data_IF_273351353224
#
_entry.id   IF_273351353224
#
_cell.length_a   1.000
_cell.length_b   1.000
_cell.length_c   1.000
_cell.angle_alpha   90.00
_cell.angle_beta   90.00
_cell.angle_gamma   90.00
#
_symmetry.space_group_name_H-M   'P 1'
#
loop_
_entity.id
_entity.type
_entity.pdbx_description
1 polymer ?
#
# COMPACT_ATOMS: atom_id res chain seq x y z
N UNK A 1 -8.27 -68.53 11.84
CA UNK A 1 -7.91 -68.20 10.16
C UNK A 1 -9.16 -67.45 9.16
N UNK A 2 -8.91 -66.53 9.18
CA UNK A 2 -8.08 -65.27 8.46
C UNK A 2 -8.33 -63.80 8.43
N UNK A 3 -8.24 -62.31 9.15
CA UNK A 3 -9.01 -61.52 8.27
C UNK A 3 -8.05 -61.12 7.66
N UNK A 4 -8.37 -60.82 6.35
CA UNK A 4 -7.11 -59.52 5.52
C UNK A 4 -7.68 -58.47 5.47
N UNK A 5 -6.63 -57.82 6.57
CA UNK A 5 -6.93 -56.24 6.30
C UNK A 5 -6.30 -55.40 5.50
N UNK A 6 -6.50 -55.19 4.33
CA UNK A 6 -6.34 -54.09 3.31
C UNK A 6 -5.64 -52.89 3.81
N UNK A 7 -4.45 -52.77 4.19
CA UNK A 7 -4.04 -51.59 4.47
C UNK A 7 -3.69 -50.33 3.04
N UNK A 8 -4.75 -49.49 3.15
CA UNK A 8 -4.50 -48.67 2.48
C UNK A 8 -4.16 -47.67 3.05
N UNK A 9 -2.77 -47.77 1.79
CA UNK A 9 -1.66 -46.28 2.86
C UNK A 9 -1.75 -45.23 2.05
N UNK A 10 -2.25 -43.77 2.45
CA UNK A 10 -2.91 -42.36 2.24
C UNK A 10 -1.32 -42.02 2.30
N UNK A 11 -1.01 -41.77 0.89
CA UNK A 11 -0.20 -40.65 0.80
C UNK A 11 -0.33 -39.45 0.63
N UNK A 12 -0.40 -38.91 2.09
CA UNK A 12 -0.88 -37.61 2.32
C UNK A 12 0.56 -36.98 1.56
N UNK A 13 0.20 -36.47 0.24
CA UNK A 13 0.84 -35.28 -0.55
C UNK A 13 0.79 -34.01 0.15
N UNK A 14 1.70 -34.11 1.02
CA UNK A 14 1.85 -32.04 1.88
C UNK A 14 2.49 -31.44 0.36
N UNK A 15 1.18 -31.05 -0.16
CA UNK A 15 1.76 -29.74 -1.44
C UNK A 15 1.66 -28.87 -0.22
N UNK A 16 3.35 -27.82 -0.23
CA UNK A 16 3.59 -27.15 0.26
C UNK A 16 3.22 -25.77 -0.89
N UNK A 17 2.64 -25.18 -0.64
CA UNK A 17 1.96 -23.89 -1.57
C UNK A 17 3.78 -23.36 -1.09
N UNK A 18 4.26 -23.34 -1.83
CA UNK A 18 5.75 -22.54 -2.09
C UNK A 18 5.21 -21.09 -2.03
N UNK A 19 4.98 -20.13 -1.55
CA UNK A 19 4.17 -19.08 -2.10
C UNK A 19 4.80 -18.26 -3.33
N UNK A 20 4.60 -18.41 -4.19
CA UNK A 20 4.73 -17.65 -5.48
C UNK A 20 5.56 -16.08 -5.07
N UNK A 21 6.35 -15.50 -4.93
CA UNK A 21 7.01 -14.95 -4.96
C UNK A 21 7.26 -14.52 -6.04
N UNK A 22 5.94 -12.90 -6.50
CA UNK A 22 5.36 -12.84 -7.56
C UNK A 22 6.96 -12.35 -8.33
N UNK A 23 7.32 -13.32 -9.25
CA UNK A 23 8.45 -13.16 -10.31
C UNK A 23 7.78 -11.97 -11.58
N UNK A 24 8.50 -11.01 -11.97
CA UNK A 24 7.77 -10.28 -13.04
C UNK A 24 8.98 -10.43 -13.78
N UNK A 25 8.16 -10.41 -15.02
CA UNK A 25 8.60 -10.93 -16.21
C UNK A 25 10.37 -9.83 -16.82
N UNK A 26 11.63 -10.87 -17.58
CA UNK A 26 12.08 -10.25 -18.06
C UNK A 26 11.38 -9.31 -19.34
N UNK A 27 12.20 -8.29 -19.69
CA UNK A 27 11.71 -7.57 -21.08
C UNK A 27 12.86 -6.99 -21.24
N UNK A 28 12.27 -5.84 -22.46
CA UNK A 28 12.73 -4.77 -23.14
C UNK A 28 12.98 -3.70 -21.88
N UNK A 29 14.40 -3.53 -21.43
CA UNK A 29 14.05 -1.84 -20.75
C UNK A 29 14.17 -0.90 -21.11
N UNK A 30 14.18 -0.64 -23.08
CA UNK A 30 13.33 1.00 -23.13
C UNK A 30 11.59 0.57 -23.56
N UNK A 31 11.25 -0.28 -22.90
CA UNK A 31 9.94 -0.41 -22.53
C UNK A 31 9.06 0.03 -21.59
N UNK A 32 7.83 0.19 -21.12
CA UNK A 32 7.24 1.00 -20.08
C UNK A 32 6.22 -0.11 -19.40
N UNK A 33 6.75 -1.87 -20.11
CA UNK A 33 5.91 -2.88 -19.43
C UNK A 33 6.39 -2.97 -18.34
N UNK A 34 5.44 -4.10 -16.96
CA UNK A 34 5.57 -4.06 -16.13
C UNK A 34 6.82 -5.72 -16.24
N UNK A 35 8.15 -5.03 -15.71
CA UNK A 35 9.52 -6.19 -15.88
C UNK A 35 10.19 -5.91 -14.90
N UNK A 36 11.46 -7.02 -14.97
CA UNK A 36 12.16 -6.90 -13.99
C UNK A 36 13.16 -5.42 -14.44
N UNK A 37 13.59 -4.62 -13.87
CA UNK A 37 14.76 -3.49 -14.09
C UNK A 37 15.75 -3.47 -13.44
N UNK A 38 16.64 -3.28 -14.12
CA UNK A 38 18.26 -2.99 -13.22
C UNK A 38 19.42 -1.91 -14.05
N UNK A 39 20.20 -0.96 -13.26
CA UNK A 39 20.46 -1.62 -11.98
C UNK A 39 18.94 0.21 -11.12
N UNK A 40 18.91 -0.13 -9.99
CA UNK A 40 18.95 -1.12 -9.23
C UNK A 40 17.44 -2.19 -9.39
N UNK A 41 17.90 -3.15 -8.91
CA UNK A 41 17.29 -4.42 -9.19
C UNK A 41 15.79 -4.29 -8.63
N UNK A 42 14.82 -4.05 -9.46
CA UNK A 42 13.06 -3.87 -8.98
C UNK A 42 12.35 -4.52 -9.89
N UNK A 43 10.92 -5.02 -9.42
CA UNK A 43 9.94 -4.80 -10.68
C UNK A 43 9.01 -3.52 -11.20
N UNK A 44 8.99 -2.99 -11.83
CA UNK A 44 8.50 -1.82 -12.62
C UNK A 44 8.16 -1.83 -13.39
N UNK A 45 6.74 -1.25 -14.04
CA UNK A 45 6.05 -1.32 -15.63
C UNK A 45 4.42 -0.88 -15.08
N UNK A 46 3.94 -0.37 -16.39
CA UNK A 46 2.66 -0.81 -16.60
C UNK A 46 2.01 -1.91 -16.76
N UNK A 47 1.12 -2.15 -15.82
CA UNK A 47 0.28 -3.64 -16.09
C UNK A 47 -0.65 -3.66 -17.04
N UNK A 48 -0.85 -4.05 -17.69
CA UNK A 48 -1.67 -4.38 -18.92
C UNK A 48 -2.97 -5.23 -18.56
N UNK A 49 -3.38 -5.71 -17.09
CA UNK A 49 -4.68 -6.40 -16.40
C UNK A 49 -5.46 -5.21 -16.08
N UNK A 50 -6.94 -5.74 -16.09
CA UNK A 50 -8.30 -5.00 -16.45
C UNK A 50 -7.59 -5.70 -14.71
N UNK A 51 -8.17 -4.06 -13.53
CA UNK A 51 -8.46 -4.30 -12.30
C UNK A 51 -9.49 -5.21 -12.27
N UNK A 52 -9.72 -5.81 -11.16
CA UNK A 52 -11.28 -6.55 -10.99
C UNK A 52 -11.87 -5.59 -10.26
N UNK A 53 -13.18 -5.42 -10.29
CA UNK A 53 -14.04 -4.74 -9.71
C UNK A 53 -14.71 -5.26 -8.63
N UNK A 54 -15.10 -4.78 -7.94
CA UNK A 54 -15.66 -5.12 -6.32
C UNK A 54 -14.40 -5.30 -5.47
N UNK A 55 -13.47 -4.07 -5.54
CA UNK A 55 -12.18 -3.60 -4.35
C UNK A 55 -12.05 -2.04 -4.19
N UNK A 56 -11.91 -2.17 -2.90
CA UNK A 56 -11.77 -1.09 -1.90
C UNK A 56 -10.13 -1.05 -1.28
N UNK A 57 -9.14 -0.63 -2.05
CA UNK A 57 -7.52 -1.15 -1.71
C UNK A 57 -7.26 0.56 -1.43
N UNK A 58 -6.60 0.22 0.21
CA UNK A 58 -5.85 1.30 0.63
C UNK A 58 -4.44 1.32 -0.04
N UNK A 59 -3.94 1.98 -0.72
CA UNK A 59 -3.17 2.43 -2.07
C UNK A 59 -2.00 3.18 -1.55
N UNK A 60 -2.27 4.39 -0.36
CA UNK A 60 -1.25 5.63 0.05
C UNK A 60 -1.20 5.16 1.37
N UNK A 61 -0.23 5.12 2.30
CA UNK A 61 -0.22 5.65 3.45
C UNK A 61 1.28 6.99 3.48
N UNK A 62 1.43 8.04 2.66
CA UNK A 62 2.29 8.37 2.43
C UNK A 62 2.59 9.76 3.25
N UNK A 63 3.56 10.43 3.02
CA UNK A 63 3.65 12.31 2.38
C UNK A 63 4.63 12.75 1.05
N UNK A 64 3.87 13.43 0.64
CA UNK A 64 5.12 13.57 -0.81
C UNK A 64 4.76 14.93 -1.49
N UNK A 65 6.13 15.71 -1.89
CA UNK A 65 5.87 16.59 -2.74
C UNK A 65 6.79 16.79 -3.99
N UNK A 66 6.07 15.91 -5.14
CA UNK A 66 6.89 15.95 -6.16
C UNK A 66 5.93 16.92 -7.14
N UNK A 67 6.72 17.93 -7.68
CA UNK A 67 6.03 19.16 -8.64
C UNK A 67 5.76 18.42 -9.90
N UNK A 68 7.15 17.41 -10.11
CA UNK A 68 7.47 16.83 -11.78
C UNK A 68 8.88 15.57 -11.35
N UNK A 69 8.38 14.77 -12.59
CA UNK A 69 9.58 13.63 -12.40
C UNK A 69 11.05 14.12 -12.81
N UNK A 70 11.83 14.55 -11.72
CA UNK A 70 12.98 14.53 -12.17
C UNK A 70 14.14 13.47 -12.92
N UNK A 71 15.35 12.91 -13.19
CA UNK A 71 15.74 12.03 -14.17
C UNK A 71 15.21 10.87 -12.41
N UNK A 72 15.45 11.12 -11.00
CA UNK A 72 15.64 10.06 -10.43
C UNK A 72 14.53 10.55 -9.45
N UNK A 73 14.08 9.34 -8.49
CA UNK A 73 12.77 9.97 -7.38
C UNK A 73 13.65 9.02 -6.54
N UNK A 74 13.38 9.11 -5.47
CA UNK A 74 13.48 8.68 -4.08
C UNK A 74 12.50 8.47 -3.20
N UNK A 75 12.22 7.47 -2.62
CA UNK A 75 11.61 6.53 -1.38
C UNK A 75 12.48 7.01 -0.15
N UNK A 76 11.76 7.23 0.79
CA UNK A 76 12.15 7.25 2.46
C UNK A 76 10.82 6.18 3.13
N UNK A 77 11.83 5.26 3.85
CA UNK A 77 10.10 4.25 5.09
C UNK A 77 11.16 4.48 5.70
N UNK A 78 10.24 5.36 7.34
CA UNK A 78 11.13 4.99 8.38
C UNK A 78 11.12 3.93 9.26
N UNK A 79 12.15 3.67 9.72
CA UNK A 79 12.38 2.86 10.81
C UNK A 79 11.45 2.86 12.34
N UNK A 80 11.32 1.41 12.73
CA UNK A 80 10.37 1.27 13.76
C UNK A 80 10.57 0.19 14.56
N UNK A 81 10.85 0.09 15.58
CA UNK A 81 11.16 -0.69 16.61
C UNK A 81 10.78 -2.16 16.34
N UNK A 82 11.78 -2.88 16.19
CA UNK A 82 11.40 -4.42 15.87
C UNK A 82 11.17 -4.80 14.38
N UNK A 83 11.36 -3.76 13.37
CA UNK A 83 11.10 -3.86 12.02
C UNK A 83 12.35 -3.90 11.41
N UNK A 84 12.53 -5.02 10.79
CA UNK A 84 13.71 -5.70 9.83
C UNK A 84 13.65 -4.60 8.53
N UNK A 85 13.09 -5.38 7.50
CA UNK A 85 12.74 -4.98 6.09
C UNK A 85 11.39 -4.46 6.24
N UNK A 86 11.08 -3.45 5.55
CA UNK A 86 10.19 -2.90 4.78
C UNK A 86 9.33 -3.69 3.56
N UNK A 87 8.35 -4.18 3.71
CA UNK A 87 7.43 -4.39 2.19
C UNK A 87 7.32 -2.85 1.54
N UNK A 88 7.37 -2.56 0.33
CA UNK A 88 7.02 -1.70 -0.25
C UNK A 88 6.46 -1.64 -1.32
N UNK A 89 5.41 -1.17 -1.94
CA UNK A 89 4.62 -1.28 -2.92
C UNK A 89 4.57 0.78 -3.40
N UNK A 90 4.81 0.70 -4.59
CA UNK A 90 4.28 1.96 -5.34
C UNK A 90 3.16 1.76 -6.52
N UNK A 91 2.11 2.73 -6.72
CA UNK A 91 1.28 2.38 -7.70
C UNK A 91 0.99 3.85 -8.20
N UNK A 92 0.68 3.91 -9.53
CA UNK A 92 -0.23 4.92 -9.63
C UNK A 92 -1.38 4.20 -10.29
N UNK A 93 -2.50 4.23 -10.30
CA UNK A 93 -3.89 3.81 -10.72
C UNK A 93 -4.73 5.09 -10.74
N UNK A 94 -5.29 4.56 -12.54
CA UNK A 94 -6.25 5.23 -13.58
C UNK A 94 -7.44 4.35 -14.07
N UNK A 95 -8.10 5.06 -15.25
CA UNK A 95 -8.73 4.04 -15.51
C UNK A 95 -8.34 3.69 -17.18
N UNK A 96 -7.04 4.55 -17.53
CA UNK A 96 -6.22 4.14 -18.54
C UNK A 96 -4.96 3.61 -17.95
N UNK A 97 -4.73 3.27 -17.11
CA UNK A 97 -3.48 3.06 -16.66
C UNK A 97 -3.26 2.51 -15.64
N UNK A 98 -2.35 1.30 -15.33
CA UNK A 98 -1.70 0.77 -13.38
C UNK A 98 -0.27 0.26 -13.83
N UNK A 99 0.47 1.75 -13.44
CA UNK A 99 1.53 1.85 -12.69
C UNK A 99 1.94 1.08 -11.32
N UNK A 100 2.88 -0.02 -11.39
CA UNK A 100 3.41 -0.63 -10.09
C UNK A 100 5.29 -0.75 -10.18
N UNK A 101 5.40 -0.42 -8.57
CA UNK A 101 6.35 -0.70 -8.75
C UNK A 101 7.06 -1.23 -7.49
N UNK A 102 7.70 -2.60 -7.25
CA UNK A 102 7.64 -3.50 -6.53
C UNK A 102 8.89 -4.28 -6.43
N UNK A 103 9.26 -5.18 -5.17
CA UNK A 103 10.22 -6.25 -4.86
C UNK A 103 11.58 -4.93 -5.00
N UNK A 104 11.25 -4.10 -3.73
CA UNK A 104 12.38 -2.90 -3.94
C UNK A 104 14.00 -4.27 -3.20
N UNK A 105 15.20 -3.55 -2.94
CA UNK A 105 16.04 -4.23 -2.41
C UNK A 105 16.06 -2.03 -1.77
N UNK A 106 15.74 -2.15 -0.86
CA UNK A 106 16.23 -0.86 0.17
C UNK A 106 17.24 -0.76 1.08
N UNK A 107 18.07 -0.10 0.93
CA UNK A 107 19.22 0.51 2.32
C UNK A 107 18.72 1.08 3.08
N UNK A 108 19.54 0.60 3.81
CA UNK A 108 19.43 1.30 5.56
C UNK A 108 20.30 2.41 5.58
N UNK A 109 19.54 3.56 5.66
CA UNK A 109 20.06 4.96 5.90
C UNK A 109 20.28 5.34 7.80
N UNK A 110 20.44 4.57 8.70
CA UNK A 110 20.24 4.84 9.59
C UNK A 110 18.98 5.32 10.24
N UNK A 111 17.95 6.45 10.21
CA UNK A 111 16.57 6.18 10.69
C UNK A 111 15.92 6.05 9.66
N UNK A 112 16.18 5.63 8.63
CA UNK A 112 15.44 5.01 7.51
C UNK A 112 15.61 3.93 6.39
N UNK A 113 14.86 3.67 6.17
CA UNK A 113 15.21 2.72 4.29
C UNK A 113 14.91 3.55 3.18
N UNK A 114 15.57 3.69 2.35
CA UNK A 114 15.41 4.28 1.43
C UNK A 114 15.93 3.43 0.02
N UNK A 115 15.45 3.70 -0.91
CA UNK A 115 15.34 3.47 -2.28
C UNK A 115 14.98 4.95 -3.66
N UNK A 116 16.17 4.85 -4.43
CA UNK A 116 16.32 5.87 -5.82
C UNK A 116 15.93 4.84 -6.73
N UNK A 117 15.52 5.49 -7.92
CA UNK A 117 15.43 4.63 -9.65
C UNK A 117 15.26 5.75 -10.50
N UNK A 118 15.47 5.68 -11.58
CA UNK A 118 15.47 6.15 -12.13
C UNK A 118 13.74 6.76 -12.76
N UNK A 119 13.43 7.95 -13.53
CA UNK A 119 11.52 7.58 -13.38
C UNK A 119 11.49 7.81 -14.80
N UNK A 120 12.50 6.93 -15.67
CA UNK A 120 11.71 6.70 -17.25
C UNK A 120 10.51 6.15 -17.57
N UNK A 121 10.09 5.14 -17.03
CA UNK A 121 8.77 4.41 -17.27
C UNK A 121 7.85 5.45 -16.67
N UNK A 122 7.95 6.09 -15.52
CA UNK A 122 7.24 7.17 -14.82
C UNK A 122 6.73 8.46 -16.07
N UNK A 123 7.93 9.00 -16.82
CA UNK A 123 7.75 9.91 -17.80
C UNK A 123 7.74 9.58 -19.25
N UNK A 124 7.73 8.33 -19.68
CA UNK A 124 7.70 7.61 -20.98
C UNK A 124 5.84 7.36 -20.87
N UNK A 125 5.44 6.32 -19.84
CA UNK A 125 3.95 6.03 -20.14
C UNK A 125 3.14 7.19 -19.30
N UNK A 126 3.95 8.49 -19.17
CA UNK A 126 3.45 10.16 -18.56
C UNK A 126 2.11 9.92 -17.34
N UNK A 127 3.02 9.28 -16.82
CA UNK A 127 2.57 8.76 -15.22
C UNK A 127 2.44 10.11 -14.56
N UNK A 128 1.01 10.85 -14.05
CA UNK A 128 1.13 12.00 -13.06
C UNK A 128 2.06 11.62 -11.62
N UNK A 129 2.70 12.83 -11.71
CA UNK A 129 3.52 12.97 -10.54
C UNK A 129 2.65 13.11 -9.02
N UNK A 130 0.96 13.76 -9.05
CA UNK A 130 0.45 14.01 -8.25
C UNK A 130 -0.34 12.90 -8.25
N UNK A 131 -0.19 11.62 -9.09
CA UNK A 131 -1.22 10.61 -8.89
C UNK A 131 -0.10 9.23 -7.93
N UNK A 132 0.94 9.81 -8.15
CA UNK A 132 2.03 8.73 -7.49
C UNK A 132 1.87 8.37 -6.18
N UNK A 133 1.12 6.94 -5.48
CA UNK A 133 1.06 6.56 -4.39
C UNK A 133 2.22 5.52 -3.87
N UNK A 134 2.30 5.24 -2.49
CA UNK A 134 2.96 4.09 -1.85
C UNK A 134 2.42 4.06 -0.42
N UNK A 135 2.58 2.61 -0.24
CA UNK A 135 2.29 1.87 1.23
C UNK A 135 3.48 1.26 1.34
N UNK A 136 3.91 1.63 2.81
CA UNK A 136 4.93 0.71 3.41
C UNK A 136 4.24 -0.01 4.56
N UNK A 137 4.54 -1.48 4.76
CA UNK A 137 4.46 -2.16 5.96
C UNK A 137 5.90 -3.45 6.42
N UNK A 138 5.71 -3.60 7.90
CA UNK A 138 6.39 -4.23 8.66
C UNK A 138 5.72 -5.34 8.98
N UNK A 139 5.84 -6.78 8.43
CA UNK A 139 5.26 -8.17 9.22
C UNK A 139 6.03 -8.16 10.37
N UNK A 140 5.12 -7.44 11.62
CA UNK A 140 5.75 -7.83 13.05
C UNK A 140 4.37 -8.86 13.56
N UNK A 141 5.31 -10.19 13.65
CA UNK A 141 4.49 -11.59 13.61
C UNK A 141 3.41 -11.96 12.80
N UNK A 142 2.17 -11.96 13.14
CA UNK A 142 0.59 -12.04 12.58
C UNK A 142 0.58 -10.67 11.86
N UNK A 143 1.00 -9.72 12.21
CA UNK A 143 0.81 -8.24 12.02
C UNK A 143 1.21 -7.63 10.96
N UNK A 144 0.69 -7.22 9.68
CA UNK A 144 1.11 -5.94 9.29
C UNK A 144 0.96 -4.58 9.74
N UNK A 145 1.93 -3.77 10.18
CA UNK A 145 1.63 -2.85 10.85
C UNK A 145 2.36 -1.61 9.54
N UNK A 146 1.87 -0.64 8.91
CA UNK A 146 1.73 0.14 8.27
C UNK A 146 3.00 1.61 8.62
N UNK A 147 3.67 1.86 7.68
CA UNK A 147 4.39 3.53 7.96
C UNK A 147 4.13 4.09 6.98
N UNK A 148 4.30 5.68 7.19
CA UNK A 148 4.33 6.61 6.04
C UNK A 148 5.59 6.47 5.46
N UNK A 149 4.96 6.71 3.72
CA UNK A 149 6.25 6.66 2.91
C UNK A 149 6.31 8.09 2.35
N UNK A 150 7.65 8.65 2.50
CA UNK A 150 8.34 9.56 2.22
C UNK A 150 8.18 9.59 0.91
N UNK A 151 7.53 10.20 -0.61
CA UNK A 151 7.51 10.38 -1.85
C UNK A 151 8.37 11.78 -2.06
N UNK A 152 9.87 11.45 -2.94
CA UNK A 152 10.73 12.81 -3.28
C UNK A 152 10.91 13.35 -1.27
N UNK A 153 10.15 15.14 -1.49
CA UNK A 153 10.04 15.45 -0.24
C UNK A 153 8.81 15.23 0.69
N UNK A 154 8.69 15.31 2.07
CA UNK A 154 7.96 15.42 3.04
C UNK A 154 6.81 16.86 2.32
N UNK A 155 5.71 16.74 2.79
CA UNK A 155 4.23 17.54 2.29
C UNK A 155 4.11 18.12 3.48
N UNK A 156 4.05 17.79 5.60
CA UNK A 156 3.50 17.97 6.33
C UNK A 156 2.77 17.49 6.32
N UNK A 157 2.53 16.70 5.49
CA UNK A 157 0.72 16.17 6.05
C UNK A 157 0.95 14.78 5.45
N UNK A 158 -0.44 13.56 6.33
CA UNK A 158 -0.28 12.08 5.52
C UNK A 158 -1.12 12.15 4.32
N UNK A 159 -1.14 11.16 3.79
CA UNK A 159 -2.34 11.07 2.66
C UNK A 159 -2.43 9.75 2.79
N UNK A 160 -3.93 9.70 3.26
CA UNK A 160 -4.36 8.26 3.03
C UNK A 160 -5.10 8.31 1.51
N UNK A 161 -4.67 7.08 0.74
CA UNK A 161 -5.52 7.38 -0.38
C UNK A 161 -6.03 5.62 -0.53
N UNK A 162 -7.40 5.62 -0.98
CA UNK A 162 -7.99 4.58 -1.40
C UNK A 162 -8.01 4.59 -2.49
N UNK A 163 -8.37 3.74 -3.44
CA UNK A 163 -9.00 3.47 -5.09
C UNK A 163 -9.62 2.33 -4.74
N UNK A 164 -10.73 2.51 -5.43
CA UNK A 164 -11.68 1.46 -6.13
C UNK A 164 -12.03 2.07 -7.83
N UNK A 165 -12.50 1.20 -8.23
CA UNK A 165 -13.05 1.30 -9.78
C UNK A 165 -15.02 1.41 -9.35
N UNK A 166 -15.72 0.91 -8.33
CA UNK A 166 -16.58 1.01 -8.13
C UNK A 166 -16.93 1.95 -6.94
N UNK A 167 -18.03 3.56 -7.18
CA UNK A 167 -18.65 4.57 -6.95
C UNK A 167 -18.58 3.72 -4.63
N UNK A 168 -18.10 4.77 -4.44
CA UNK A 168 -17.80 4.16 -2.53
C UNK A 168 -17.98 5.40 -2.13
N UNK A 169 -18.71 5.24 -0.96
CA UNK A 169 -19.24 6.21 0.10
C UNK A 169 -18.35 5.86 1.25
N UNK A 170 -17.94 6.73 2.00
CA UNK A 170 -17.40 6.58 3.28
C UNK A 170 -17.69 7.48 3.99
N UNK A 171 -18.98 7.16 5.11
CA UNK A 171 -19.78 7.17 5.87
C UNK A 171 -18.96 7.87 7.22
N UNK A 172 -17.56 7.13 7.48
CA UNK A 172 -16.98 7.04 8.23
C UNK A 172 -15.38 6.83 8.17
N UNK A 173 -14.26 8.01 8.70
CA UNK A 173 -13.00 7.55 8.75
C UNK A 173 -12.68 8.59 9.83
N UNK A 174 -12.08 7.29 10.76
CA UNK A 174 -11.23 7.87 11.75
C UNK A 174 -10.27 7.33 12.12
N UNK A 175 -9.23 8.73 12.99
CA UNK A 175 -7.89 7.80 13.58
C UNK A 175 -7.51 8.29 15.15
N UNK A 176 -7.03 6.71 15.50
CA UNK A 176 -7.43 6.78 16.95
C UNK A 176 -6.05 6.28 17.14
N UNK A 177 -5.37 6.83 18.35
CA UNK A 177 -4.26 6.53 18.85
C UNK A 177 -4.77 4.74 20.09
N UNK A 178 -3.70 3.85 19.40
CA UNK A 178 -3.98 2.68 20.23
C UNK A 178 -2.99 2.91 21.48
N UNK A 179 -3.38 3.41 22.51
CA UNK A 179 -2.68 3.35 24.01
C UNK A 179 -3.56 2.19 24.61
N UNK A 180 -3.02 1.67 26.25
CA UNK A 180 -3.98 1.16 27.19
C UNK A 180 -5.01 1.63 27.75
N UNK A 181 -5.26 3.03 27.35
CA UNK A 181 -6.57 3.59 27.91
C UNK A 181 -7.79 3.23 27.22
N UNK A 182 -8.78 2.63 27.67
CA UNK A 182 -10.19 2.28 27.35
C UNK A 182 -10.94 3.87 26.72
N UNK A 183 -11.50 3.37 25.79
CA UNK A 183 -12.56 4.96 25.27
C UNK A 183 -11.71 6.10 24.59
N UNK A 184 -10.62 5.90 24.14
CA UNK A 184 -9.45 6.89 23.44
C UNK A 184 -10.45 7.43 22.09
N UNK A 185 -10.71 8.88 22.32
CA UNK A 185 -11.39 9.44 21.48
C UNK A 185 -10.28 9.98 20.23
N UNK A 186 -10.66 9.78 18.92
CA UNK A 186 -10.21 9.71 17.36
C UNK A 186 -9.43 11.72 17.45
N UNK A 187 -8.20 11.23 17.40
CA UNK A 187 -7.55 12.44 16.67
C UNK A 187 -8.00 13.29 15.69
N UNK A 188 -8.03 12.31 14.79
CA UNK A 188 -9.03 12.95 13.43
C UNK A 188 -10.54 11.80 13.16
N UNK A 189 -11.28 12.98 12.57
CA UNK A 189 -13.03 11.95 11.98
C UNK A 189 -13.27 12.89 10.71
N UNK A 190 -13.62 12.17 9.84
CA UNK A 190 -14.19 13.10 8.73
C UNK A 190 -15.33 11.89 7.87
N UNK A 191 -15.98 12.09 6.74
CA UNK A 191 -16.67 11.17 6.05
C UNK A 191 -16.39 11.65 4.51
N UNK A 192 -17.23 10.79 3.54
CA UNK A 192 -17.59 11.60 2.38
C UNK A 192 -18.14 10.61 1.61
N UNK A 193 -19.41 11.47 2.28
CA UNK A 193 -20.98 10.79 1.50
C UNK A 193 -21.56 10.85 0.20
N UNK A 194 -20.92 11.67 -0.53
CA UNK A 194 -20.97 11.49 -2.05
C UNK A 194 -19.99 10.42 -2.44
N UNK A 195 -21.09 9.61 -3.22
CA UNK A 195 -20.04 8.28 -3.64
C UNK A 195 -19.39 8.26 -5.29
N UNK A 196 -18.19 8.22 -5.03
CA UNK A 196 -17.24 8.26 -6.26
C UNK A 196 -16.39 6.82 -6.41
N UNK A 197 -15.98 6.71 -7.69
CA UNK A 197 -14.78 6.03 -8.37
C UNK A 197 -13.87 6.74 -8.34
N UNK A 198 -12.93 5.64 -8.12
CA UNK A 198 -10.81 6.33 -8.52
C UNK A 198 -10.60 6.49 -7.49
N UNK A 199 -9.52 7.21 -7.37
CA UNK A 199 -9.14 7.65 -5.92
C UNK A 199 -9.98 8.65 -5.14
N UNK A 200 -9.95 7.97 -3.61
CA UNK A 200 -10.50 8.85 -2.53
C UNK A 200 -9.41 8.78 -1.64
N UNK A 201 -8.78 10.02 -1.32
CA UNK A 201 -8.15 10.75 -0.41
C UNK A 201 -8.56 11.20 0.66
N UNK A 202 -7.96 11.41 2.00
CA UNK A 202 -8.25 11.74 3.40
C UNK A 202 -6.55 12.44 3.58
N UNK A 203 -6.42 13.73 4.19
CA UNK A 203 -5.33 14.28 5.01
C UNK A 203 -5.69 14.49 6.22
N UNK A 204 -4.25 13.58 7.08
CA UNK A 204 -4.19 14.31 8.53
C UNK A 204 -2.85 15.02 8.58
N UNK A 205 -3.15 16.05 9.29
CA UNK A 205 -1.57 16.66 9.92
C UNK A 205 -1.39 16.42 11.13
N UNK A 206 -0.68 15.12 11.06
CA UNK A 206 -0.31 14.89 12.50
C UNK A 206 1.09 15.27 12.96
N UNK A 207 1.18 16.32 12.99
CA UNK A 207 2.57 17.65 13.79
C UNK A 207 2.26 17.76 14.86
N UNK A 208 1.11 17.96 15.29
CA UNK A 208 0.58 17.81 16.93
C UNK A 208 0.52 16.64 17.75
N UNK A 209 0.05 15.54 16.86
CA UNK A 209 0.12 13.96 17.66
C UNK A 209 1.09 13.72 18.09
N UNK A 210 1.17 12.96 19.52
CA UNK A 210 2.36 12.23 19.94
C UNK A 210 2.76 10.81 19.08
N UNK A 211 4.03 10.64 18.67
CA UNK A 211 4.61 9.83 18.35
C UNK A 211 3.59 8.42 19.30
N UNK A 212 3.26 7.26 18.35
CA UNK A 212 3.20 5.81 18.54
C UNK A 212 2.27 5.78 17.35
N UNK A 213 1.59 4.21 18.08
CA UNK A 213 0.74 3.17 16.66
C UNK A 213 -1.05 4.02 16.87
N UNK A 214 -1.25 4.10 15.61
CA UNK A 214 -2.27 4.53 15.65
C UNK A 214 -3.60 3.04 14.70
N UNK A 215 -4.55 3.63 15.27
CA UNK A 215 -5.64 2.94 13.87
C UNK A 215 -6.36 3.70 13.05
N UNK A 216 -6.40 3.49 11.85
CA UNK A 216 -7.52 3.98 10.93
C UNK A 216 -8.66 2.97 10.71
N UNK A 217 -9.30 3.55 11.20
CA UNK A 217 -10.85 2.30 11.07
C UNK A 217 -11.34 3.81 10.35
N UNK A 218 -12.16 2.83 9.60
CA UNK A 218 -13.46 3.40 8.36
C UNK A 218 -14.34 2.39 8.20
N UNK A 219 -15.21 2.69 7.45
CA UNK A 219 -16.78 2.24 7.36
C UNK A 219 -17.22 2.88 6.22
N UNK A 220 -17.03 2.05 5.17
CA UNK A 220 -17.51 2.30 3.27
C UNK A 220 -18.13 1.74 3.07
N UNK A 221 -19.11 2.05 2.01
CA UNK A 221 -20.29 1.60 1.34
C UNK A 221 -19.81 1.77 -0.14
N UNK A 222 -19.72 0.12 -0.77
CA UNK A 222 -19.60 0.40 -2.15
C UNK A 222 -20.92 -0.01 -2.68
N UNK A 223 -21.27 1.00 -3.93
CA UNK A 223 -22.47 0.97 -4.80
C UNK A 223 -22.13 -0.09 -5.81
N UNK A 224 -23.27 -1.24 -6.31
CA UNK A 224 -22.95 -2.45 -7.36
C UNK A 224 -23.56 -1.75 -8.00
N UNK A 225 -23.84 -1.80 -9.05
CA UNK A 225 -24.59 -1.73 -10.22
C UNK A 225 -26.01 -2.78 -10.14
N UNK A 226 -27.09 -2.52 -10.11
CA UNK A 226 -28.43 -3.22 -10.15
C UNK A 226 -28.49 -4.63 -8.78
N UNK A 227 -27.46 -4.16 -7.15
CA UNK A 227 -26.73 -5.08 -6.56
C UNK A 227 -26.98 -3.99 -5.29
N UNK A 228 -27.64 -4.34 -4.20
CA UNK A 228 -27.43 -3.73 -3.04
C UNK A 228 -26.09 -3.18 -2.31
N UNK A 229 -25.61 -2.27 -1.81
CA UNK A 229 -24.12 -2.02 -1.63
C UNK A 229 -23.74 -2.65 -0.45
N UNK A 230 -22.82 -2.90 -0.70
CA UNK A 230 -22.06 -3.39 0.55
C UNK A 230 -20.72 -2.62 1.68
N UNK A 231 -21.53 -3.06 3.35
CA UNK A 231 -20.55 -2.25 3.82
C UNK A 231 -19.00 -3.13 4.17
N UNK A 232 -18.36 -2.45 4.18
CA UNK A 232 -17.19 -2.92 4.60
C UNK A 232 -16.50 -1.83 5.92
N UNK A 233 -16.29 -2.73 6.92
CA UNK A 233 -15.83 -1.97 8.05
C UNK A 233 -14.07 -2.36 7.92
N UNK A 234 -13.30 -1.76 8.28
CA UNK A 234 -11.63 -2.28 8.38
C UNK A 234 -11.04 -1.39 9.54
N UNK A 235 -10.04 -2.05 10.33
CA UNK A 235 -8.71 -1.45 10.95
C UNK A 235 -7.89 -1.21 10.41
N UNK A 236 -7.24 -0.59 10.16
CA UNK A 236 -6.11 -0.75 9.86
C UNK A 236 -4.98 -0.39 10.55
N UNK A 237 -3.82 -0.67 11.01
CA UNK A 237 -2.66 -0.39 12.01
C UNK A 237 -1.58 0.41 11.58
N UNK A 238 -1.07 1.13 11.89
CA UNK A 238 0.01 2.10 11.13
C UNK A 238 0.51 3.17 12.63
N UNK A 239 1.74 3.05 12.59
CA UNK A 239 3.07 3.86 13.27
C UNK A 239 2.94 5.10 12.97
N UNK A 240 3.36 6.23 13.76
CA UNK A 240 3.33 7.77 13.24
C UNK A 240 4.45 8.41 14.22
N UNK A 241 5.21 9.46 14.09
CA UNK A 241 6.29 10.43 14.23
C UNK A 241 5.88 11.73 13.84
N UNK A 242 5.84 12.83 14.23
CA UNK A 242 5.85 14.03 13.94
C UNK A 242 6.82 14.64 13.42
N UNK A 243 8.08 13.67 13.81
CA UNK A 243 9.15 14.45 13.34
C UNK A 243 9.24 13.45 12.07
N UNK A 244 8.35 12.65 10.85
CA UNK A 244 8.26 12.39 10.20
C UNK A 244 7.78 13.04 9.20
N UNK A 245 7.21 14.08 9.71
CA UNK A 245 6.50 15.39 8.72
C UNK A 245 7.21 16.57 8.60
N UNK A 246 8.49 16.63 9.20
CA UNK A 246 9.33 17.78 9.44
C UNK A 246 10.48 17.48 8.09
#
# INVERSE_FOLDING_TARGET
MSYKILLASLLIFSINPLSAVAYCPKGNPLSTDYIRRQPPNRCEGVKLEPISGNSLSLISIATRNIANYEKTLTLLVPRIKNGKNPQVIVKSLDDSYHYQLDDLLLSNNGANFGFSWDTYVLRQAKIPANKLRAVASYSLGSQNVYVPVTLGKTSGKYEFVFYSQDRVEFTSVKIVPLTDQKDQQPVYRTSRTTPNSGEISFTWDGSKSPKGRYELHYIANIERSNEPSDRIERRIVFEHNPTWLK
#
